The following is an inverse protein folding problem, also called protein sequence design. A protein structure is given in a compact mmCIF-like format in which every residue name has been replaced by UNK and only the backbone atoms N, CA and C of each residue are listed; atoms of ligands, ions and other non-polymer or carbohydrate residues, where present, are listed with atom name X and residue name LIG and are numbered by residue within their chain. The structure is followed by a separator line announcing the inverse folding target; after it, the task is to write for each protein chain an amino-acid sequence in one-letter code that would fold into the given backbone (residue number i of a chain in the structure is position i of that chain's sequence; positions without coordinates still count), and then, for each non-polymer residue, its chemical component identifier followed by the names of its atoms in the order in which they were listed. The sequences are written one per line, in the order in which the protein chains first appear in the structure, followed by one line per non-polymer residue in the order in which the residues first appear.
data_IF_581934526646
#
_entry.id   IF_581934526646
#
_cell.length_a   1.000
_cell.length_b   1.000
_cell.length_c   1.000
_cell.angle_alpha   90.00
_cell.angle_beta   90.00
_cell.angle_gamma   90.00
#
_symmetry.space_group_name_H-M   'P 1'
#
loop_
_entity.id
_entity.type
_entity.pdbx_description
1 polymer ?
#
# COMPACT_ATOMS: atom_id res chain seq x y z
N UNK A 1 -3.00 -35.95 -8.06
CA UNK A 1 -2.71 -35.26 -7.08
C UNK A 1 -2.66 -35.33 -5.46
N UNK A 2 -0.73 -35.70 -5.11
CA UNK A 2 -1.23 -36.38 -3.48
C UNK A 2 -2.06 -35.45 -2.29
N UNK A 3 -2.77 -35.94 -1.44
CA UNK A 3 -3.17 -35.12 -0.23
C UNK A 3 -2.40 -34.69 0.28
N UNK A 4 -1.39 -34.59 0.72
CA UNK A 4 -0.45 -34.40 1.31
C UNK A 4 0.09 -32.95 0.58
N UNK A 5 0.35 -32.93 -0.74
CA UNK A 5 0.46 -31.73 -1.36
C UNK A 5 -0.71 -30.85 -0.91
N UNK A 6 -2.30 -30.86 -1.60
CA UNK A 6 -3.15 -30.33 -1.17
C UNK A 6 -3.25 -29.28 -0.01
N UNK A 7 -2.85 -30.41 1.28
CA UNK A 7 -3.02 -29.64 2.63
C UNK A 7 -1.72 -28.35 2.86
N UNK A 8 -0.93 -29.12 2.45
CA UNK A 8 0.55 -27.70 2.39
C UNK A 8 0.31 -26.63 1.95
N UNK A 9 -0.61 -26.51 0.62
CA UNK A 9 -1.13 -25.52 0.04
C UNK A 9 -2.12 -24.87 0.37
N UNK A 10 -2.80 -25.46 0.85
CA UNK A 10 -4.00 -25.27 2.14
C UNK A 10 -3.76 -24.21 3.13
N UNK A 11 -2.39 -25.16 4.15
CA UNK A 11 -1.98 -24.33 5.44
C UNK A 11 -0.98 -23.08 4.73
N UNK A 12 -0.45 -23.24 4.04
CA UNK A 12 0.56 -21.39 3.45
C UNK A 12 -0.54 -20.96 2.79
N UNK A 13 -1.87 -20.75 2.24
CA UNK A 13 -2.67 -20.11 1.92
C UNK A 13 -3.73 -19.30 2.71
N UNK A 14 -4.00 -20.33 3.65
CA UNK A 14 -5.43 -19.75 4.57
C UNK A 14 -4.74 -18.36 5.42
N UNK A 15 -3.81 -18.42 6.01
CA UNK A 15 -2.71 -17.03 6.24
C UNK A 15 -2.64 -15.61 5.32
N UNK A 16 -2.62 -16.36 4.17
CA UNK A 16 -2.88 -15.14 3.45
C UNK A 16 -4.38 -14.67 2.85
N UNK A 17 -5.31 -15.58 2.66
CA UNK A 17 -6.65 -15.58 2.82
C UNK A 17 -7.72 -14.64 4.23
N UNK A 18 -6.97 -14.97 5.69
CA UNK A 18 -7.35 -14.43 6.27
C UNK A 18 -6.88 -12.92 6.21
N UNK A 19 -5.97 -12.42 5.92
CA UNK A 19 -4.88 -10.96 5.88
C UNK A 19 -5.96 -10.44 4.75
N UNK A 20 -6.44 -11.04 3.66
CA UNK A 20 -6.71 -10.40 2.53
C UNK A 20 -8.25 -10.19 3.00
N UNK A 21 -9.08 -11.02 3.53
CA UNK A 21 -10.54 -11.08 4.05
C UNK A 21 -10.52 -9.95 5.37
N UNK A 22 -9.49 -10.12 6.07
CA UNK A 22 -9.55 -9.02 6.89
C UNK A 22 -9.79 -7.05 6.50
N UNK A 23 -8.87 -7.17 5.76
CA UNK A 23 -8.57 -6.11 4.60
C UNK A 23 -9.81 -5.42 3.75
N UNK A 24 -10.86 -6.30 3.53
CA UNK A 24 -12.31 -6.62 3.02
C UNK A 24 -12.83 -5.86 3.93
N UNK A 25 -12.91 -6.40 4.86
CA UNK A 25 -14.27 -6.47 6.29
C UNK A 25 -13.86 -4.44 6.38
N UNK A 26 -12.23 -4.53 7.07
CA UNK A 26 -11.88 -3.26 7.46
C UNK A 26 -12.38 -1.79 6.44
N UNK A 27 -12.20 -2.34 5.31
CA UNK A 27 -12.33 -1.44 3.55
C UNK A 27 -13.90 -1.30 3.64
N UNK A 28 -15.06 -2.40 4.24
CA UNK A 28 -16.40 -1.86 4.34
C UNK A 28 -17.17 -1.32 5.11
N UNK A 29 -16.56 -1.79 6.88
CA UNK A 29 -16.46 -0.90 7.87
C UNK A 29 -16.01 0.82 8.10
N UNK A 30 -14.81 0.95 7.09
CA UNK A 30 -14.80 2.52 7.16
C UNK A 30 -15.29 3.33 6.00
N UNK A 31 -15.83 2.72 4.62
CA UNK A 31 -16.66 3.12 3.99
C UNK A 31 -17.85 2.97 4.41
N UNK A 32 -18.39 2.48 5.61
CA UNK A 32 -19.94 2.85 6.23
C UNK A 32 -19.34 4.13 7.01
N UNK A 33 -18.39 3.74 8.05
CA UNK A 33 -18.35 4.95 8.91
C UNK A 33 -17.97 6.50 8.10
N UNK A 34 -17.48 6.22 7.18
CA UNK A 34 -17.66 7.47 6.14
C UNK A 34 -18.00 7.86 5.74
N UNK A 35 -19.41 7.05 5.24
CA UNK A 35 -20.36 7.37 4.92
C UNK A 35 -21.41 8.28 5.94
N UNK A 36 -21.18 7.81 6.82
CA UNK A 36 -22.53 8.14 7.95
C UNK A 36 -21.91 9.30 8.37
N UNK A 37 -20.52 9.64 8.32
CA UNK A 37 -20.44 11.33 9.05
C UNK A 37 -20.21 12.25 8.18
N UNK A 38 -19.74 12.23 6.79
CA UNK A 38 -19.19 13.08 5.66
C UNK A 38 -20.10 12.62 4.24
N UNK A 39 -21.37 11.66 4.74
CA UNK A 39 -21.95 11.16 3.60
C UNK A 39 -20.82 10.48 2.14
N UNK A 40 -21.47 10.48 1.16
CA UNK A 40 -21.19 10.32 -0.62
C UNK A 40 -20.11 10.76 -0.67
N UNK A 41 -19.60 12.40 -0.34
CA UNK A 41 -18.20 13.03 -0.71
C UNK A 41 -17.16 12.10 0.35
N UNK A 42 -17.40 12.38 1.12
CA UNK A 42 -16.57 11.25 2.33
C UNK A 42 -15.79 10.49 1.61
N UNK A 43 -17.06 9.33 1.22
CA UNK A 43 -16.77 7.96 0.74
C UNK A 43 -15.64 8.26 -0.67
N UNK A 44 -16.36 9.04 -1.59
CA UNK A 44 -15.74 9.92 -2.50
C UNK A 44 -13.86 10.12 -2.51
N UNK A 45 -13.61 10.87 -1.56
CA UNK A 45 -12.37 11.85 -1.19
C UNK A 45 -11.62 10.58 -0.65
N UNK A 46 -12.08 9.62 -0.23
CA UNK A 46 -11.70 8.46 0.57
C UNK A 46 -11.03 7.27 -1.04
N UNK A 47 -11.86 7.37 -1.70
CA UNK A 47 -11.69 6.42 -2.97
C UNK A 47 -10.61 7.18 -3.68
N UNK A 48 -10.16 8.07 -3.79
CA UNK A 48 -9.24 8.94 -4.37
C UNK A 48 -7.92 8.51 -3.14
N UNK A 49 -8.13 8.86 -1.91
CA UNK A 49 -6.62 8.35 -1.07
C UNK A 49 -5.96 7.25 -1.71
N UNK A 50 -7.40 6.19 -1.52
CA UNK A 50 -7.04 4.50 -2.13
C UNK A 50 -6.53 4.25 -3.03
N UNK A 51 -6.97 4.80 -4.23
CA UNK A 51 -6.04 4.43 -5.56
C UNK A 51 -4.96 5.12 -5.63
N UNK A 52 -4.06 6.26 -4.59
CA UNK A 52 -2.83 6.96 -4.59
C UNK A 52 -2.06 5.66 -3.56
N UNK A 53 -2.92 5.24 -2.44
CA UNK A 53 -2.41 4.14 -1.63
C UNK A 53 -2.11 3.28 -2.40
N UNK A 54 -2.66 2.36 -3.60
CA UNK A 54 -2.74 1.64 -4.32
C UNK A 54 -1.32 1.86 -5.68
N UNK A 55 -1.04 2.61 -5.96
CA UNK A 55 0.36 3.02 -6.91
C UNK A 55 1.39 2.98 -5.90
N UNK A 56 1.28 3.23 -4.64
CA UNK A 56 2.45 3.60 -3.76
C UNK A 56 2.93 2.50 -3.25
N UNK A 57 1.73 1.34 -2.80
CA UNK A 57 1.35 0.08 -2.46
C UNK A 57 2.47 -1.05 -3.73
N UNK A 58 1.84 -0.53 -4.81
CA UNK A 58 2.86 -1.42 -5.66
C UNK A 58 4.19 -1.05 -6.22
N UNK A 59 4.57 -0.16 -5.98
CA UNK A 59 5.84 0.69 -5.99
C UNK A 59 6.68 -0.38 -4.64
N UNK A 60 6.00 -0.51 -3.14
CA UNK A 60 6.64 -1.41 -2.63
C UNK A 60 6.85 -3.11 -3.09
N UNK A 61 5.86 -3.12 -3.54
CA UNK A 61 5.71 -4.42 -3.75
C UNK A 61 6.28 -4.74 -4.27
N UNK A 62 6.73 -4.07 -5.91
CA UNK A 62 7.69 -4.27 -6.62
C UNK A 62 8.93 -4.64 -6.30
N UNK A 63 9.79 -3.38 -5.28
CA UNK A 63 10.90 -3.71 -4.65
C UNK A 63 10.80 -5.01 -3.64
N UNK A 64 10.08 -5.76 -2.87
CA UNK A 64 9.76 -6.49 -2.54
C UNK A 64 9.70 -7.62 -3.18
N UNK A 65 9.02 -8.08 -4.97
CA UNK A 65 9.23 -9.11 -5.52
C UNK A 65 10.92 -9.14 -5.86
N UNK A 66 11.14 -7.95 -6.46
CA UNK A 66 12.61 -7.71 -7.56
C UNK A 66 14.05 -7.88 -6.37
N UNK A 67 13.54 -7.97 -4.98
CA UNK A 67 15.12 -8.55 -4.22
C UNK A 67 15.06 -9.81 -3.54
N UNK A 68 13.87 -10.30 -3.96
CA UNK A 68 12.87 -11.77 -3.03
C UNK A 68 14.00 -12.96 -3.95
N UNK A 69 14.58 -12.68 -5.70
CA UNK A 69 14.87 -14.18 -5.88
C UNK A 69 16.17 -13.98 -5.98
N UNK A 70 17.20 -12.65 -5.64
CA UNK A 70 18.18 -12.74 -5.41
C UNK A 70 18.50 -12.80 -3.62
N UNK A 71 17.79 -12.30 -3.09
CA UNK A 71 17.62 -12.72 -1.47
C UNK A 71 18.01 -14.39 -1.38
N UNK A 72 17.02 -14.94 -1.97
CA UNK A 72 16.69 -16.75 -2.24
C UNK A 72 17.89 -17.54 -2.95
N UNK A 73 18.61 -16.54 -3.77
CA UNK A 73 19.58 -17.23 -4.62
C UNK A 73 20.74 -16.68 -3.50
N UNK A 74 21.58 -15.73 -2.40
CA UNK A 74 22.25 -15.69 -2.01
C UNK A 74 21.94 -16.81 -0.75
N UNK A 75 20.91 -16.90 0.05
CA UNK A 75 20.50 -17.40 1.18
C UNK A 75 21.25 -19.06 0.64
N UNK A 76 20.60 -19.51 -0.57
CA UNK A 76 20.99 -21.23 -0.66
C UNK A 76 22.56 -20.69 -0.98
N UNK A 77 22.99 -20.02 -1.36
CA UNK A 77 24.64 -20.06 -1.38
C UNK A 77 25.40 -20.26 -0.15
N UNK A 78 24.36 -20.21 1.08
CA UNK A 78 25.29 -19.41 2.16
C UNK A 78 26.18 -18.56 2.54
N UNK A 79 25.72 -17.68 1.28
CA UNK A 79 26.23 -16.18 1.43
C UNK A 79 25.13 -15.03 2.22
N UNK A 80 25.35 -15.59 3.62
CA UNK A 80 24.63 -14.24 4.92
C UNK A 80 24.76 -13.42 4.80
N UNK A 81 26.31 -12.98 4.42
CA UNK A 81 26.52 -11.26 4.14
C UNK A 81 25.98 -10.65 2.96
N UNK A 82 25.94 -11.54 2.31
CA UNK A 82 24.93 -10.84 0.89
C UNK A 82 23.92 -10.10 1.41
N UNK A 83 23.43 -11.74 1.84
CA UNK A 83 21.76 -11.03 2.17
C UNK A 83 21.32 -9.86 3.62
N UNK A 84 21.89 -9.81 3.79
CA UNK A 84 22.24 -7.99 4.69
C UNK A 84 22.51 -7.46 4.23
N UNK A 85 23.39 -7.32 2.95
CA UNK A 85 23.53 -6.39 2.49
C UNK A 85 22.61 -5.45 1.42
N UNK A 86 22.19 -7.17 0.96
CA UNK A 86 20.61 -6.68 0.22
C UNK A 86 19.63 -6.33 1.03
N UNK A 87 19.31 -6.43 2.21
CA UNK A 87 18.39 -6.26 2.89
C UNK A 87 18.58 -4.58 3.09
N UNK A 88 19.88 -3.93 3.54
CA UNK A 88 20.18 -2.46 4.01
C UNK A 88 19.82 -1.74 2.53
N UNK A 89 20.09 -2.44 0.70
CA UNK A 89 19.75 -1.81 -0.05
C UNK A 89 18.17 -1.71 -0.44
N UNK A 90 17.43 -2.38 0.03
CA UNK A 90 16.43 -2.81 0.24
C UNK A 90 15.73 -1.63 0.87
N UNK A 91 16.04 -1.71 2.09
CA UNK A 91 15.65 -0.33 3.29
C UNK A 91 15.98 0.66 2.62
N UNK A 92 17.26 1.13 2.02
CA UNK A 92 17.59 2.21 1.55
C UNK A 92 16.91 3.03 0.13
N UNK A 93 16.43 1.53 -0.96
CA UNK A 93 15.44 2.33 -1.79
C UNK A 93 13.82 2.43 -0.97
N UNK A 94 13.42 1.92 -0.14
CA UNK A 94 12.03 1.58 0.21
C UNK A 94 11.98 3.14 0.49
N UNK A 95 13.18 3.54 1.79
CA UNK A 95 12.48 4.70 2.31
C UNK A 95 12.99 5.73 1.51
N UNK A 96 13.90 6.05 0.52
CA UNK A 96 14.10 6.92 -0.47
C UNK A 96 12.91 7.01 -1.55
N UNK A 97 11.71 5.80 -1.89
CA UNK A 97 11.19 6.11 -2.73
C UNK A 97 9.77 6.16 -2.08
N UNK A 98 9.48 6.03 -0.86
CA UNK A 98 8.37 6.53 0.17
C UNK A 98 8.83 8.37 0.17
N UNK A 99 10.00 8.33 0.68
CA UNK A 99 9.58 9.72 0.67
C UNK A 99 10.00 10.99 -0.75
N UNK A 100 9.77 10.26 -1.65
CA UNK A 100 9.75 10.64 -2.76
C UNK A 100 8.06 11.04 -3.16
N UNK A 101 7.17 9.89 -2.99
CA UNK A 101 5.81 9.36 -2.86
C UNK A 101 5.35 10.42 -2.19
N UNK A 102 6.01 10.62 -0.71
CA UNK A 102 5.40 11.46 0.05
C UNK A 102 5.37 12.67 -0.06
N UNK A 103 6.69 13.52 -0.77
CA UNK A 103 6.74 14.54 -1.16
C UNK A 103 5.77 15.30 -2.52
N UNK A 104 5.76 13.98 -3.37
CA UNK A 104 5.02 14.29 -4.52
C UNK A 104 3.31 13.87 -4.26
N UNK A 105 3.17 13.46 -3.18
CA UNK A 105 1.44 13.63 -2.44
C UNK A 105 1.30 15.23 -1.46
N UNK A 106 2.29 15.72 -0.75
CA UNK A 106 2.07 16.85 -0.46
C UNK A 106 2.07 17.96 -1.37
N UNK A 107 2.86 18.05 -2.57
CA UNK A 107 3.11 18.94 -3.19
C UNK A 107 2.11 19.18 -4.67
N UNK A 108 1.58 18.39 -4.92
CA UNK A 108 0.83 17.77 -6.14
C UNK A 108 -0.32 17.16 -5.71
N UNK A 109 -0.77 17.37 -4.01
CA UNK A 109 -2.07 16.93 -3.75
C UNK A 109 -2.95 17.31 -4.63
N UNK A 110 -3.32 18.75 -4.78
CA UNK A 110 -4.57 19.66 -5.47
C UNK A 110 -4.37 19.50 -6.81
N UNK A 111 -3.15 18.98 -7.90
CA UNK A 111 -3.27 18.46 -9.00
C UNK A 111 -3.90 17.03 -9.42
N UNK A 112 -3.19 16.51 -8.20
CA UNK A 112 -3.69 14.90 -8.02
C UNK A 112 -5.17 14.70 -7.71
N UNK A 113 -5.89 15.37 -6.78
CA UNK A 113 -7.29 15.52 -6.59
C UNK A 113 -8.02 16.05 -7.53
N UNK A 114 -7.31 17.15 -8.13
CA UNK A 114 -7.92 17.36 -9.67
C UNK A 114 -8.91 16.62 -10.66
N UNK A 115 -7.52 15.68 -10.69
CA UNK A 115 -7.93 14.58 -11.64
C UNK A 115 -9.21 13.98 -11.48
N UNK A 116 -9.44 14.05 -10.19
CA UNK A 116 -10.45 12.85 -9.91
C UNK A 116 -11.17 13.66 -9.60
N UNK A 117 -11.79 15.04 -9.14
CA UNK A 117 -12.93 15.69 -8.76
C UNK A 117 -12.89 16.16 -10.40
N UNK A 118 -14.16 15.56 -11.03
CA UNK A 118 -14.41 15.74 -12.09
C UNK A 118 -15.54 17.19 -11.78
N UNK A 119 -16.64 17.11 -10.47
CA UNK A 119 -17.68 18.07 -10.20
C UNK A 119 -17.55 19.33 -9.60
N UNK A 120 -15.57 19.48 -9.79
CA UNK A 120 -15.01 20.36 -8.79
C UNK A 120 -15.36 20.84 -7.33
N UNK A 121 -15.68 19.82 -6.68
CA UNK A 121 -16.59 20.25 -5.22
C UNK A 121 -15.64 20.60 -4.24
N UNK A 122 -15.40 21.71 -3.49
CA UNK A 122 -14.23 22.30 -2.60
C UNK A 122 -14.27 21.93 -1.16
N UNK A 123 -15.57 20.67 -1.38
CA UNK A 123 -15.16 20.21 0.06
C UNK A 123 -14.72 18.62 0.06
N UNK A 124 -14.85 17.97 -1.15
CA UNK A 124 -14.20 16.75 -1.50
C UNK A 124 -12.56 17.13 -1.45
N UNK A 125 -12.57 18.21 -2.11
CA UNK A 125 -10.70 19.01 -2.07
C UNK A 125 -9.97 18.65 -1.26
N UNK A 126 -10.82 19.47 -0.45
CA UNK A 126 -10.48 20.41 1.27
C UNK A 126 -10.16 18.46 2.13
N UNK A 127 -11.11 17.62 2.41
CA UNK A 127 -11.30 16.82 2.77
C UNK A 127 -9.97 15.60 1.97
N UNK A 128 -10.00 15.42 0.87
CA UNK A 128 -8.83 14.86 0.16
C UNK A 128 -7.18 15.18 0.65
N UNK A 129 -7.57 16.83 0.27
CA UNK A 129 -5.98 17.14 0.94
C UNK A 129 -5.42 16.98 2.01
N UNK A 130 -6.64 17.09 3.14
CA UNK A 130 -5.94 16.97 4.44
C UNK A 130 -5.84 15.34 4.61
N UNK A 131 -6.36 14.93 4.20
CA UNK A 131 -6.21 13.08 4.35
C UNK A 131 -5.41 12.57 3.61
N UNK A 132 -4.83 12.85 2.61
CA UNK A 132 -3.44 12.66 1.87
C UNK A 132 -2.50 13.22 2.81
N UNK A 133 -1.95 14.47 3.01
CA UNK A 133 -1.01 14.85 4.48
C UNK A 133 -0.80 13.61 5.12
N UNK A 134 -2.37 13.25 5.95
CA UNK A 134 -2.29 12.72 6.97
C UNK A 134 -1.89 11.07 7.06
N UNK A 135 -2.45 10.78 5.65
CA UNK A 135 -2.31 8.91 5.30
C UNK A 135 -0.60 8.72 4.89
N UNK A 136 -0.59 9.49 3.97
CA UNK A 136 0.81 9.51 3.30
C UNK A 136 2.27 9.42 4.41
N UNK A 137 1.99 9.77 5.99
CA UNK A 137 2.83 9.59 6.92
C UNK A 137 3.18 8.09 7.27
N UNK A 138 1.81 7.32 6.96
CA UNK A 138 1.72 6.20 7.01
C UNK A 138 2.77 5.11 6.51
N UNK A 139 3.53 5.81 4.90
CA UNK A 139 3.98 4.85 4.17
C UNK A 139 5.69 5.05 4.78
N UNK A 140 5.94 5.79 5.81
CA UNK A 140 7.42 5.78 6.44
C UNK A 140 7.31 4.10 7.04
N UNK A 141 5.92 4.09 7.41
CA UNK A 141 5.90 2.67 8.56
C UNK A 141 6.08 1.19 7.59
N UNK A 142 5.66 1.39 6.24
CA UNK A 142 5.74 0.61 5.48
C UNK A 142 7.09 -0.39 5.07
#
# INVERSE_FOLDING_TARGET
INRRYIKNIISLGVPSFITEFSSGIIMLVFNFTILNIAENIGVAAYGIMANLALIVVAIFTGIAQGIQPIISKNYGQGKGGNVRKLYHYALITAITLGTICYLMGIIFSNQIIAVFNKEQNQILLSIADEGIKIYFIAFFIM
#
